data_IF_383149669898
#
_entry.id   IF_383149669898
#
_cell.length_a   1.000
_cell.length_b   1.000
_cell.length_c   1.000
_cell.angle_alpha   90.00
_cell.angle_beta   90.00
_cell.angle_gamma   90.00
#
_symmetry.space_group_name_H-M   'P 1'
#
loop_
_entity.id
_entity.type
_entity.pdbx_description
1 polymer ?
#
# COMPACT_ATOMS: atom_id res chain seq x y z
N UNK A 1 28.97 15.76 -14.00
CA UNK A 1 28.18 16.17 -13.86
C UNK A 1 26.24 16.02 -13.69
N UNK A 2 25.85 15.07 -13.01
CA UNK A 2 24.28 14.77 -13.15
C UNK A 2 23.36 16.31 -12.44
N UNK A 3 23.08 17.15 -13.71
CA UNK A 3 21.84 18.11 -13.24
C UNK A 3 20.93 17.39 -11.94
N UNK A 4 20.85 18.51 -11.44
CA UNK A 4 19.59 18.47 -10.72
C UNK A 4 18.52 18.63 -11.70
N UNK A 5 17.58 17.66 -12.21
CA UNK A 5 16.77 17.93 -13.05
C UNK A 5 15.75 18.85 -12.00
N UNK A 6 15.62 20.30 -12.36
CA UNK A 6 14.74 20.71 -10.79
C UNK A 6 13.50 21.08 -11.51
N UNK A 7 12.51 20.43 -10.46
CA UNK A 7 11.01 20.37 -10.38
C UNK A 7 10.61 21.97 -10.38
N UNK A 8 9.94 22.57 -11.28
CA UNK A 8 9.27 23.55 -11.50
C UNK A 8 8.10 23.98 -10.55
N UNK A 9 7.88 23.82 -9.37
CA UNK A 9 7.02 23.51 -8.81
C UNK A 9 6.18 25.27 -7.93
N UNK A 10 6.29 25.93 -8.61
CA UNK A 10 5.53 26.98 -8.21
C UNK A 10 4.48 26.95 -8.72
N UNK A 11 3.49 27.96 -8.00
CA UNK A 11 2.37 27.83 -8.51
C UNK A 11 1.64 28.10 -9.77
N UNK A 12 1.88 28.54 -10.61
CA UNK A 12 2.01 29.36 -11.98
C UNK A 12 1.95 28.46 -12.91
N UNK A 13 3.35 27.74 -12.93
CA UNK A 13 3.39 26.48 -13.54
C UNK A 13 2.55 25.14 -13.13
N UNK A 14 2.40 24.48 -11.79
CA UNK A 14 1.39 23.93 -11.44
C UNK A 14 -0.12 24.47 -12.02
N UNK A 15 -0.46 25.40 -11.88
CA UNK A 15 -2.12 25.71 -12.95
C UNK A 15 -1.64 25.89 -14.78
N UNK A 16 -0.65 25.83 -14.92
CA UNK A 16 -0.52 26.45 -16.21
C UNK A 16 -0.35 24.51 -16.68
N UNK A 17 0.31 23.09 -15.79
CA UNK A 17 0.49 22.15 -16.20
C UNK A 17 -1.15 21.70 -15.56
N UNK A 18 -2.34 21.65 -15.06
CA UNK A 18 -3.47 21.65 -14.88
C UNK A 18 -4.36 21.90 -16.66
N UNK A 19 -4.00 23.43 -16.92
CA UNK A 19 -4.93 23.48 -17.70
C UNK A 19 -4.22 22.77 -19.00
N UNK A 20 -3.33 22.40 -18.91
CA UNK A 20 -3.02 22.27 -20.38
C UNK A 20 -3.64 20.49 -20.22
N UNK A 21 -3.87 19.95 -19.34
CA UNK A 21 -4.38 18.34 -19.49
C UNK A 21 -5.74 19.10 -19.79
N UNK A 22 -6.40 20.12 -20.05
CA UNK A 22 -7.72 20.16 -20.60
C UNK A 22 -8.73 19.47 -19.35
N UNK A 23 -9.01 19.60 -18.16
CA UNK A 23 -9.82 18.74 -17.45
C UNK A 23 -11.29 19.47 -17.50
N UNK A 24 -11.48 20.76 -17.41
CA UNK A 24 -12.28 21.94 -17.48
C UNK A 24 -12.00 22.87 -16.55
N UNK A 25 -12.85 23.66 -15.78
CA UNK A 25 -13.03 24.55 -14.85
C UNK A 25 -11.89 25.71 -14.79
N UNK A 26 -12.78 26.61 -14.59
CA UNK A 26 -11.83 28.43 -14.98
C UNK A 26 -10.73 28.72 -13.46
N UNK A 27 -9.92 28.91 -13.99
CA UNK A 27 -9.03 29.78 -13.23
C UNK A 27 -8.36 28.96 -11.96
N UNK A 28 -7.49 27.68 -12.34
CA UNK A 28 -6.89 27.01 -11.11
C UNK A 28 -5.90 27.84 -10.60
N UNK A 29 -6.46 27.14 -9.32
CA UNK A 29 -5.29 27.89 -8.06
C UNK A 29 -4.37 26.76 -7.03
N UNK A 30 -3.54 26.81 -6.28
CA UNK A 30 -3.19 26.29 -5.76
C UNK A 30 -3.69 26.49 -4.26
N UNK A 31 -4.22 25.44 -3.17
CA UNK A 31 -5.08 25.88 -2.43
C UNK A 31 -4.21 25.17 -1.50
N UNK A 32 -3.77 24.43 -1.71
CA UNK A 32 -2.60 23.68 -0.12
C UNK A 32 -1.34 22.61 -1.18
N UNK A 33 -0.35 22.75 -0.28
CA UNK A 33 0.59 21.86 -0.58
C UNK A 33 0.70 21.11 0.65
N UNK A 34 0.63 19.54 0.31
CA UNK A 34 1.44 18.28 1.37
C UNK A 34 2.77 17.24 0.91
N UNK A 35 3.18 17.38 1.94
CA UNK A 35 4.33 16.74 1.79
C UNK A 35 4.41 15.01 1.99
N UNK A 36 4.57 14.20 1.13
CA UNK A 36 4.08 12.81 1.10
C UNK A 36 5.60 11.87 1.22
N UNK A 37 5.88 11.21 1.74
CA UNK A 37 7.42 10.16 1.80
C UNK A 37 8.04 9.57 0.11
N UNK A 38 6.89 9.82 -0.66
CA UNK A 38 7.51 9.77 -1.91
C UNK A 38 7.06 11.08 -2.99
N UNK A 39 6.21 11.92 -2.36
CA UNK A 39 5.41 13.32 -3.56
C UNK A 39 5.48 14.15 -2.32
N UNK A 40 5.31 15.38 -3.57
CA UNK A 40 4.39 16.55 -3.01
C UNK A 40 3.11 16.14 -3.76
N UNK A 41 2.54 17.03 -3.25
CA UNK A 41 1.09 17.05 -2.96
C UNK A 41 0.52 18.12 -3.31
N UNK A 42 -0.44 18.93 -4.07
CA UNK A 42 -0.89 19.80 -4.31
C UNK A 42 -2.48 20.04 -4.27
N UNK A 43 -3.43 20.42 -3.35
CA UNK A 43 -4.58 20.58 -3.64
C UNK A 43 -4.77 21.96 -4.83
N UNK A 44 -5.51 21.58 -5.87
CA UNK A 44 -5.77 22.64 -6.85
C UNK A 44 -7.24 23.07 -7.12
N UNK A 45 -7.98 23.90 -6.56
CA UNK A 45 -9.27 24.41 -6.46
C UNK A 45 -9.45 25.19 -7.74
N UNK A 46 -11.07 25.23 -7.94
CA UNK A 46 -11.38 26.34 -8.82
C UNK A 46 -12.54 26.58 -8.44
N UNK A 47 -13.04 27.35 -9.11
CA UNK A 47 -14.72 28.64 -8.52
C UNK A 47 -15.48 27.78 -9.23
N UNK A 48 -15.51 26.67 -9.82
CA UNK A 48 -16.83 26.39 -10.63
C UNK A 48 -17.15 24.61 -11.17
N UNK A 49 -16.04 24.04 -10.05
CA UNK A 49 -15.86 22.12 -9.60
C UNK A 49 -15.11 21.90 -8.67
N UNK A 50 -14.93 20.61 -8.50
CA UNK A 50 -14.50 20.45 -7.69
C UNK A 50 -12.97 20.09 -7.16
N UNK A 51 -12.08 20.04 -6.35
CA UNK A 51 -11.04 20.42 -6.42
C UNK A 51 -10.44 19.20 -7.01
N UNK A 52 -8.75 18.99 -7.21
CA UNK A 52 -8.10 18.16 -7.59
C UNK A 52 -7.35 17.97 -6.89
N UNK A 53 -6.09 16.55 -6.68
CA UNK A 53 -5.18 16.45 -6.17
C UNK A 53 -3.90 16.63 -7.52
N UNK A 54 -2.91 17.10 -7.46
CA UNK A 54 -1.65 16.88 -8.42
C UNK A 54 -0.24 16.59 -7.82
N UNK A 55 0.12 15.29 -8.00
CA UNK A 55 1.18 14.48 -7.17
C UNK A 55 2.19 14.48 -8.34
N UNK A 56 3.54 14.84 -7.63
CA UNK A 56 4.84 15.16 -7.90
C UNK A 56 5.68 14.16 -7.06
N UNK A 57 6.41 13.13 -8.58
CA UNK A 57 7.20 12.34 -7.13
C UNK A 57 9.10 13.39 -6.77
N UNK A 58 9.40 12.59 -6.05
CA UNK A 58 10.56 13.78 -5.25
C UNK A 58 11.56 13.73 -6.25
N UNK A 59 12.73 13.99 -6.51
CA UNK A 59 13.91 13.70 -7.37
C UNK A 59 14.54 13.28 -6.89
N UNK A 60 14.48 12.19 -7.04
CA UNK A 60 16.17 10.84 -6.96
C UNK A 60 16.61 10.90 -7.78
N UNK A 61 17.83 10.61 -7.49
CA UNK A 61 18.79 9.63 -8.51
C UNK A 61 18.39 8.63 -9.24
N UNK A 62 17.64 8.86 -10.33
CA UNK A 62 17.14 8.14 -10.97
C UNK A 62 17.44 8.56 -12.61
N UNK A 63 17.30 7.46 -13.84
CA UNK A 63 17.20 7.98 -15.31
C UNK A 63 15.81 8.41 -15.30
N UNK A 64 15.59 9.27 -15.95
CA UNK A 64 14.34 9.99 -16.80
C UNK A 64 13.22 8.86 -16.83
N UNK A 65 13.78 7.89 -17.71
CA UNK A 65 13.14 6.41 -18.05
C UNK A 65 12.82 6.05 -17.30
N UNK A 66 13.10 5.75 -15.80
CA UNK A 66 12.58 5.49 -14.43
C UNK A 66 11.76 5.87 -13.92
N UNK A 67 11.88 7.27 -13.75
CA UNK A 67 10.88 7.97 -13.13
C UNK A 67 9.59 8.14 -13.74
N UNK A 68 9.60 8.29 -15.36
CA UNK A 68 8.69 8.11 -16.30
C UNK A 68 7.71 6.46 -15.85
N UNK A 69 8.59 5.47 -15.86
CA UNK A 69 8.23 3.92 -16.07
C UNK A 69 7.25 4.17 -14.68
N UNK A 70 7.95 4.92 -13.24
CA UNK A 70 7.24 4.22 -11.83
C UNK A 70 5.86 5.14 -11.96
N UNK A 71 5.66 6.64 -12.91
CA UNK A 71 4.73 6.97 -12.91
C UNK A 71 3.58 6.27 -13.60
N UNK A 72 3.71 6.02 -15.24
CA UNK A 72 3.11 5.21 -15.76
C UNK A 72 2.57 3.54 -14.68
N UNK A 73 3.57 3.14 -14.44
CA UNK A 73 3.27 1.67 -13.65
C UNK A 73 2.08 2.62 -12.68
N UNK A 74 2.54 3.25 -12.21
CA UNK A 74 0.84 3.98 -10.51
C UNK A 74 -0.44 4.65 -11.43
N UNK A 75 -0.23 4.89 -12.80
CA UNK A 75 -0.97 5.08 -13.77
C UNK A 75 -2.20 3.88 -14.18
N UNK A 76 -1.29 3.46 -13.83
CA UNK A 76 -1.70 1.95 -14.57
C UNK A 76 -2.94 0.60 -13.64
N UNK A 77 -2.44 1.36 -12.14
CA UNK A 77 -3.26 0.80 -11.13
C UNK A 77 -4.80 1.32 -11.20
N UNK A 78 -4.78 2.85 -11.10
CA UNK A 78 -5.93 3.36 -11.27
C UNK A 78 -6.82 3.30 -12.37
N UNK A 79 -5.92 2.82 -13.63
CA UNK A 79 -7.46 2.51 -14.67
C UNK A 79 -7.16 1.10 -14.30
N UNK A 80 -6.84 0.09 -13.63
CA UNK A 80 -7.42 -0.77 -13.69
C UNK A 80 -8.41 -0.83 -12.83
N UNK A 81 -8.42 -0.23 -11.61
CA UNK A 81 -9.40 -0.25 -10.76
C UNK A 81 -10.38 0.37 -11.02
N UNK A 82 -10.40 1.03 -12.01
CA UNK A 82 -11.60 1.85 -12.70
C UNK A 82 -12.59 1.07 -13.01
N UNK A 83 -11.27 0.19 -14.01
CA UNK A 83 -11.96 -0.99 -14.76
C UNK A 83 -12.36 -1.86 -13.97
N UNK A 84 -12.13 -2.28 -13.10
CA UNK A 84 -12.46 -3.50 -12.00
C UNK A 84 -13.92 -2.81 -11.10
N UNK A 85 -14.44 -1.51 -10.95
CA UNK A 85 -15.72 -0.94 -10.62
C UNK A 85 -15.22 -1.13 -8.74
N UNK A 86 -13.82 -0.98 -8.58
CA UNK A 86 -13.66 -0.74 -7.34
C UNK A 86 -13.65 0.85 -6.77
N UNK A 87 -14.50 1.02 -5.62
CA UNK A 87 -15.41 2.14 -5.44
C UNK A 87 -14.35 3.36 -4.66
N UNK A 88 -13.52 2.49 -3.53
CA UNK A 88 -13.03 3.44 -2.50
C UNK A 88 -11.21 3.82 -3.24
N UNK A 89 -11.40 4.71 -4.25
CA UNK A 89 -10.01 5.14 -4.71
C UNK A 89 -10.39 6.60 -5.16
N UNK A 90 -9.17 7.76 -5.01
CA UNK A 90 -9.57 8.66 -5.82
C UNK A 90 -9.30 8.37 -7.57
N UNK A 91 -11.08 9.21 -7.90
CA UNK A 91 -10.79 9.02 -9.39
C UNK A 91 -9.30 9.64 -10.15
N UNK A 92 -9.27 8.80 -11.20
CA UNK A 92 -7.73 9.37 -12.26
C UNK A 92 -8.11 10.23 -13.36
N UNK A 93 -7.40 11.74 -13.58
CA UNK A 93 -8.38 12.72 -14.20
C UNK A 93 -7.03 12.56 -15.65
N UNK A 94 -5.79 12.56 -15.39
CA UNK A 94 -4.95 12.76 -16.01
C UNK A 94 -3.72 12.63 -15.61
N UNK A 95 -2.65 12.63 -16.37
CA UNK A 95 -1.09 12.76 -15.96
C UNK A 95 -0.33 13.40 -17.01
N UNK A 96 1.33 13.75 -16.62
CA UNK A 96 2.08 13.87 -18.28
C UNK A 96 3.44 12.73 -17.86
N UNK A 97 3.49 12.09 -18.65
CA UNK A 97 4.93 10.94 -18.79
C UNK A 97 6.16 11.85 -19.44
N UNK A 98 6.28 12.83 -19.86
CA UNK A 98 7.14 13.96 -20.18
C UNK A 98 7.71 15.08 -19.15
N UNK A 99 8.64 15.07 -19.54
CA UNK A 99 9.73 16.58 -18.55
C UNK A 99 9.27 17.81 -19.56
N UNK A 100 8.78 17.79 -20.82
CA UNK A 100 8.18 18.74 -21.43
C UNK A 100 7.02 19.24 -21.19
N UNK A 101 6.94 19.76 -19.91
CA UNK A 101 5.90 19.97 -19.01
C UNK A 101 5.79 21.11 -18.43
N UNK A 102 5.04 22.22 -18.10
CA UNK A 102 4.95 23.28 -17.37
C UNK A 102 5.92 23.18 -16.00
N UNK A 103 5.72 21.84 -14.95
CA UNK A 103 6.31 21.05 -14.06
C UNK A 103 8.15 21.09 -14.26
N UNK A 104 7.82 20.60 -15.39
CA UNK A 104 9.61 20.08 -16.18
C UNK A 104 10.31 18.75 -14.93
N UNK A 105 8.16 17.70 -14.94
CA UNK A 105 8.77 16.54 -14.16
C UNK A 105 7.41 15.85 -14.74
N UNK A 106 7.27 14.59 -14.37
CA UNK A 106 6.35 13.73 -14.65
C UNK A 106 5.52 14.05 -13.41
N UNK A 107 3.97 13.76 -13.47
CA UNK A 107 2.75 13.93 -12.57
C UNK A 107 1.72 13.21 -12.72
N UNK A 108 0.82 12.87 -11.63
CA UNK A 108 -0.80 12.59 -11.84
C UNK A 108 -1.80 13.04 -11.27
N UNK A 109 -2.62 13.69 -11.72
CA UNK A 109 -4.00 14.30 -11.56
C UNK A 109 -5.38 13.55 -11.12
N UNK A 110 -5.28 13.43 -9.33
CA UNK A 110 -7.15 12.59 -9.51
C UNK A 110 -7.35 13.61 -8.46
N UNK A 111 -9.05 13.04 -8.71
CA UNK A 111 -9.64 13.74 -7.72
C UNK A 111 -9.74 13.83 -6.46
N UNK A 112 -9.89 15.40 -5.63
CA UNK A 112 -9.63 15.62 -4.17
C UNK A 112 -10.81 15.03 -3.65
N UNK A 113 -10.48 14.30 -2.52
CA UNK A 113 -11.25 13.78 -1.61
C UNK A 113 -11.04 14.40 -0.19
N UNK A 114 -12.31 15.28 -0.29
CA UNK A 114 -12.55 15.87 1.33
C UNK A 114 -12.70 14.85 2.32
N UNK A 115 -12.31 15.27 3.66
CA UNK A 115 -12.27 14.57 4.92
C UNK A 115 -10.95 14.80 5.34
N UNK A 116 -10.76 13.59 6.10
CA UNK A 116 -9.38 13.80 7.15
C UNK A 116 -8.68 12.58 7.39
N UNK A 117 -7.43 12.08 7.46
CA UNK A 117 -6.96 10.97 7.55
C UNK A 117 -7.59 10.14 8.43
N UNK A 118 -7.53 9.01 8.24
CA UNK A 118 -7.90 8.42 9.98
C UNK A 118 -6.59 8.11 10.96
N UNK A 119 -7.70 8.72 12.33
CA UNK A 119 -6.75 8.37 13.20
C UNK A 119 -6.91 7.37 13.90
N UNK A 120 -5.42 6.12 14.26
CA UNK A 120 -6.01 5.41 14.97
C UNK A 120 -4.49 4.86 16.15
N UNK A 121 -5.08 4.58 16.94
CA UNK A 121 -4.37 4.05 18.47
C UNK A 121 -4.96 3.23 19.11
N UNK A 122 -4.70 2.77 20.26
CA UNK A 122 -5.24 1.75 21.36
C UNK A 122 -6.41 2.23 22.09
N UNK A 123 -6.97 3.73 21.51
CA UNK A 123 -8.42 4.21 22.62
C UNK A 123 -8.70 5.34 21.44
N UNK A 124 -8.51 5.51 20.09
CA UNK A 124 -9.14 6.03 19.52
C UNK A 124 -8.98 5.13 18.40
N UNK A 125 -10.09 5.28 17.05
CA UNK A 125 -11.38 5.88 17.76
C UNK A 125 -12.17 5.11 18.61
N UNK A 126 -13.07 5.66 19.42
CA UNK A 126 -13.79 4.94 20.29
C UNK A 126 -14.98 4.10 19.86
N UNK A 127 -15.35 3.17 20.68
CA UNK A 127 -16.50 2.25 20.50
C UNK A 127 -17.43 3.19 20.26
N UNK A 128 -18.87 3.47 19.60
CA UNK A 128 -19.26 1.97 19.13
C UNK A 128 -18.18 2.70 17.15
N UNK A 129 -17.52 3.50 17.26
CA UNK A 129 -16.95 4.17 15.64
C UNK A 129 -15.95 3.05 14.96
N UNK A 130 -15.43 3.15 16.40
CA UNK A 130 -14.15 1.56 16.17
C UNK A 130 -14.72 0.28 15.67
N UNK A 131 -15.89 -0.17 15.67
CA UNK A 131 -15.74 -1.56 15.34
C UNK A 131 -16.63 -1.26 13.93
N UNK A 132 -17.28 0.36 13.65
CA UNK A 132 -18.14 0.54 12.66
C UNK A 132 -17.01 0.73 11.21
N UNK A 133 -16.07 1.14 11.30
CA UNK A 133 -15.04 1.53 10.91
C UNK A 133 -14.19 0.24 10.24
N UNK A 134 -14.01 -0.60 11.59
CA UNK A 134 -13.06 -2.22 11.32
C UNK A 134 -14.68 -3.02 10.32
N UNK A 135 -15.64 -2.93 10.15
CA UNK A 135 -16.68 -3.53 9.29
C UNK A 135 -16.47 -2.96 7.97
N UNK A 136 -16.33 -1.48 7.89
CA UNK A 136 -16.40 -0.61 6.26
C UNK A 136 -14.80 -1.32 5.97
N UNK A 137 -13.84 -1.61 6.52
CA UNK A 137 -12.16 -1.67 6.03
C UNK A 137 -12.06 -3.28 5.85
N UNK A 138 -13.05 -3.93 6.47
CA UNK A 138 -13.23 -5.35 6.17
C UNK A 138 -14.11 -5.75 4.91
N UNK A 139 -14.77 -5.17 4.45
CA UNK A 139 -15.80 -4.91 3.12
C UNK A 139 -14.68 -4.43 2.33
N UNK A 140 -13.94 -3.27 2.37
CA UNK A 140 -13.35 -2.49 1.12
C UNK A 140 -12.09 -3.69 0.85
N UNK A 141 -11.54 -3.89 1.89
CA UNK A 141 -10.48 -5.09 1.50
C UNK A 141 -11.11 -6.58 0.54
N UNK A 142 -11.85 -7.04 1.36
CA UNK A 142 -13.00 -7.87 0.43
C UNK A 142 -13.46 -7.71 -0.99
N UNK A 143 -13.68 -6.26 -1.26
CA UNK A 143 -14.55 -6.07 -2.65
C UNK A 143 -13.02 -5.42 -3.13
N UNK A 144 -11.53 -5.00 -2.88
CA UNK A 144 -10.70 -5.34 -3.45
C UNK A 144 -10.14 -6.13 -3.99
N UNK A 145 -10.15 -7.42 -3.31
CA UNK A 145 -9.82 -8.32 -3.75
C UNK A 145 -10.76 -9.49 -4.62
N UNK A 146 -12.37 -8.82 -4.14
CA UNK A 146 -12.89 -9.56 -5.03
C UNK A 146 -13.15 -9.12 -6.51
N UNK A 147 -12.82 -7.90 -6.85
CA UNK A 147 -12.76 -7.52 -7.99
C UNK A 147 -11.90 -7.24 -8.53
N UNK A 148 -10.79 -7.77 -8.22
CA UNK A 148 -9.41 -7.53 -8.52
C UNK A 148 -8.40 -8.94 -8.94
N UNK A 149 -9.39 -9.99 -8.26
CA UNK A 149 -8.71 -11.56 -8.53
C UNK A 149 -8.62 -12.06 -9.91
N UNK A 150 -7.48 -12.84 -10.12
CA UNK A 150 -7.07 -13.44 -11.52
C UNK A 150 -6.23 -14.42 -11.63
N UNK A 151 -6.43 -14.98 -12.25
CA UNK A 151 -5.55 -16.16 -11.99
C UNK A 151 -3.93 -15.75 -13.05
N UNK A 152 -3.04 -16.45 -12.85
CA UNK A 152 -1.51 -16.02 -13.28
C UNK A 152 -0.48 -17.21 -13.39
N UNK A 153 0.21 -16.87 -14.34
CA UNK A 153 1.57 -18.21 -14.97
C UNK A 153 2.26 -18.56 -13.62
N UNK A 154 2.49 -17.39 -12.99
CA UNK A 154 3.37 -17.66 -12.01
C UNK A 154 2.58 -17.93 -10.74
N UNK A 155 3.90 -19.00 -9.97
CA UNK A 155 3.04 -19.20 -8.96
C UNK A 155 3.11 -18.53 -7.31
N UNK A 156 2.27 -18.44 -6.60
CA UNK A 156 3.04 -17.42 -5.26
C UNK A 156 4.18 -17.77 -4.69
N UNK A 157 4.44 -19.04 -4.86
CA UNK A 157 6.38 -19.48 -4.51
C UNK A 157 7.21 -18.51 -5.37
N UNK A 158 7.23 -19.29 -6.71
CA UNK A 158 8.53 -18.26 -7.77
C UNK A 158 8.12 -16.94 -7.56
N UNK A 159 6.72 -16.75 -7.14
CA UNK A 159 6.86 -14.55 -7.33
C UNK A 159 7.67 -14.41 -6.09
N UNK A 160 7.48 -14.97 -5.25
CA UNK A 160 8.35 -14.44 -3.72
C UNK A 160 9.64 -14.66 -4.00
N UNK A 161 9.86 -16.28 -4.24
CA UNK A 161 11.33 -16.45 -4.20
C UNK A 161 12.33 -15.57 -5.27
N UNK A 162 11.87 -15.18 -6.65
CA UNK A 162 12.77 -13.77 -7.32
C UNK A 162 12.74 -12.96 -6.53
N UNK A 163 11.79 -12.12 -5.73
CA UNK A 163 12.04 -11.13 -4.60
C UNK A 163 13.17 -11.97 -3.68
N UNK A 164 13.23 -12.79 -2.86
CA UNK A 164 13.82 -12.62 -1.65
C UNK A 164 15.59 -12.79 -2.74
N UNK A 165 15.32 -13.38 -3.89
CA UNK A 165 16.73 -13.66 -4.93
C UNK A 165 17.10 -12.70 -5.13
N UNK A 166 16.45 -11.16 -5.56
CA UNK A 166 16.77 -10.23 -6.15
C UNK A 166 17.44 -9.15 -4.42
N UNK A 167 16.95 -9.53 -3.28
CA UNK A 167 17.63 -9.41 -2.34
C UNK A 167 18.32 -10.10 -2.23
N UNK A 168 19.20 -10.96 -2.14
CA UNK A 168 19.98 -11.89 -2.16
C UNK A 168 21.24 -11.09 -2.88
N UNK A 169 20.55 -11.01 -4.07
CA UNK A 169 21.91 -10.48 -4.99
C UNK A 169 22.43 -8.84 -4.54
N UNK A 170 21.19 -8.03 -4.23
CA UNK A 170 21.59 -6.56 -4.02
C UNK A 170 22.36 -6.71 -2.63
N UNK A 171 22.38 -7.63 -1.50
CA UNK A 171 23.18 -8.10 0.04
C UNK A 171 24.60 -8.31 -0.71
N UNK A 172 24.55 -9.14 -1.44
CA UNK A 172 26.46 -9.31 -2.39
C UNK A 172 26.97 -8.60 -2.76
N UNK A 173 26.24 -7.69 -3.57
CA UNK A 173 27.00 -6.27 -3.93
C UNK A 173 27.06 -5.23 -3.20
N UNK A 174 26.59 -5.46 -1.44
CA UNK A 174 26.66 -4.37 -0.91
C UNK A 174 25.92 -3.57 -0.89
N UNK A 175 24.92 -3.25 -1.69
CA UNK A 175 23.91 -2.40 -1.96
C UNK A 175 22.44 -3.11 -0.94
N UNK A 176 22.82 -3.43 -0.24
CA UNK A 176 22.05 -3.81 1.01
C UNK A 176 22.37 -3.87 1.98
N UNK A 177 22.66 -2.59 2.69
CA UNK A 177 23.69 -2.40 4.09
C UNK A 177 23.06 -2.99 5.02
N UNK A 178 23.59 -3.37 6.28
CA UNK A 178 22.84 -3.96 7.31
C UNK A 178 21.98 -5.35 6.79
N UNK A 179 21.95 -5.75 5.81
CA UNK A 179 21.81 -6.85 5.36
C UNK A 179 22.93 -8.30 5.13
N UNK A 180 22.65 -9.31 5.32
CA UNK A 180 23.85 -10.48 4.78
C UNK A 180 23.10 -11.24 4.23
N UNK A 181 23.95 -12.13 3.51
CA UNK A 181 23.38 -13.35 2.94
C UNK A 181 22.55 -14.37 3.28
N UNK A 182 23.13 -14.65 4.52
CA UNK A 182 22.59 -15.39 5.65
C UNK A 182 20.91 -15.20 6.12
N UNK A 183 21.20 -13.66 5.83
CA UNK A 183 19.75 -13.12 6.13
C UNK A 183 18.75 -13.58 5.02
N UNK A 184 19.50 -13.37 3.98
CA UNK A 184 18.19 -13.60 2.57
C UNK A 184 17.82 -15.31 2.42
N UNK A 185 19.00 -16.27 2.67
CA UNK A 185 19.25 -17.45 2.22
C UNK A 185 17.93 -18.27 3.47
N UNK A 186 18.64 -17.93 4.85
CA UNK A 186 17.09 -18.22 5.91
C UNK A 186 16.18 -17.77 5.64
N UNK A 187 15.53 -16.67 5.02
CA UNK A 187 14.49 -16.68 4.49
C UNK A 187 14.03 -17.65 3.38
N UNK A 188 14.89 -17.58 2.43
CA UNK A 188 14.51 -18.19 0.94
C UNK A 188 13.77 -19.71 1.65
N UNK A 189 14.56 -20.00 2.77
CA UNK A 189 14.29 -21.56 3.23
C UNK A 189 13.31 -21.95 4.28
N UNK A 190 12.93 -20.46 4.81
CA UNK A 190 11.35 -20.55 5.17
C UNK A 190 9.94 -20.42 4.43
N UNK A 191 10.23 -19.93 3.35
CA UNK A 191 9.25 -19.26 2.52
C UNK A 191 8.25 -20.55 2.07
N UNK A 192 8.72 -21.68 1.65
CA UNK A 192 7.56 -23.00 1.67
C UNK A 192 6.77 -23.29 3.15
N UNK A 193 7.62 -23.00 4.21
CA UNK A 193 6.36 -23.33 5.67
C UNK A 193 5.44 -22.41 5.64
N UNK A 194 5.97 -20.72 4.79
CA UNK A 194 5.41 -19.70 5.62
C UNK A 194 4.26 -20.24 4.62
N UNK A 195 4.24 -20.05 2.96
CA UNK A 195 3.07 -20.37 2.52
C UNK A 195 2.26 -21.54 2.30
N UNK A 196 2.60 -22.98 3.14
CA UNK A 196 1.92 -23.77 3.31
C UNK A 196 1.40 -24.30 2.06
N UNK A 197 -0.10 -24.24 2.16
CA UNK A 197 -0.99 -24.72 1.28
C UNK A 197 -0.77 -23.85 -0.07
N UNK A 198 -0.82 -22.60 0.18
CA UNK A 198 -0.99 -21.42 -0.91
C UNK A 198 0.11 -21.19 -1.99
N UNK A 199 1.18 -22.22 -1.50
CA UNK A 199 2.78 -22.00 -1.83
C UNK A 199 2.54 -22.03 -3.75
N UNK A 200 1.50 -23.29 -4.38
CA UNK A 200 1.58 -23.61 -5.63
C UNK A 200 0.16 -22.56 -6.11
N UNK A 201 -0.46 -21.45 -5.61
CA UNK A 201 -1.46 -20.91 -5.87
C UNK A 201 -0.84 -20.05 -6.90
N UNK A 202 -2.07 -19.65 -7.90
CA UNK A 202 -2.15 -18.85 -9.21
C UNK A 202 -2.71 -18.02 -8.98
N UNK A 203 -3.54 -17.47 -7.68
CA UNK A 203 -4.77 -16.23 -7.59
C UNK A 203 -3.74 -15.08 -7.18
N UNK A 204 -3.78 -14.61 -7.70
CA UNK A 204 -3.49 -12.89 -7.51
C UNK A 204 -4.56 -11.83 -7.75
N UNK A 205 -4.31 -10.88 -6.58
CA UNK A 205 -5.27 -10.19 -6.87
C UNK A 205 -4.43 -8.42 -6.38
N UNK A 206 -4.96 -7.40 -6.40
CA UNK A 206 -4.53 -6.03 -6.45
C UNK A 206 -4.26 -6.13 -4.61
N UNK A 207 -2.88 -6.15 -4.44
CA UNK A 207 -2.32 -4.94 -2.98
C UNK A 207 -1.91 -3.98 -3.07
N UNK A 208 -2.50 -3.05 -2.31
CA UNK A 208 -2.39 -1.75 -1.73
C UNK A 208 -0.84 -1.63 -1.57
N UNK A 209 -0.14 -2.44 -0.57
CA UNK A 209 1.16 -2.51 -0.32
C UNK A 209 1.62 -1.48 0.81
N UNK A 210 0.34 -0.60 1.36
CA UNK A 210 0.77 0.53 2.53
C UNK A 210 -0.67 0.76 2.78
N UNK A 211 -1.44 -0.12 3.22
CA UNK A 211 -2.91 0.17 4.23
C UNK A 211 -2.72 0.44 5.30
N UNK A 212 -2.16 1.56 5.87
CA UNK A 212 -2.08 2.24 7.25
C UNK A 212 -3.26 3.33 7.26
N UNK A 213 -3.57 3.81 8.66
CA UNK A 213 -4.41 4.70 8.62
C UNK A 213 -4.34 5.73 8.26
N UNK A 214 -3.20 6.89 7.93
CA UNK A 214 -3.03 7.94 7.41
C UNK A 214 -3.53 8.13 5.92
N UNK A 215 -3.23 6.52 5.11
CA UNK A 215 -3.99 6.50 3.73
C UNK A 215 -5.42 6.48 3.46
N UNK A 216 -6.28 6.43 4.81
CA UNK A 216 -7.87 6.36 4.37
C UNK A 216 -8.07 7.29 4.73
N UNK A 217 -9.09 7.81 4.24
CA UNK A 217 -9.82 9.35 4.17
C UNK A 217 -11.21 8.76 4.92
N UNK A 218 -11.60 9.64 5.88
CA UNK A 218 -12.81 9.39 6.65
C UNK A 218 -13.89 10.84 6.64
N UNK A 219 -14.87 10.97 6.45
CA UNK A 219 -15.85 12.17 6.70
C UNK A 219 -16.13 12.28 8.07
N UNK A 220 -16.71 13.44 8.26
CA UNK A 220 -17.41 13.87 9.32
C UNK A 220 -18.18 13.13 10.02
N UNK A 221 -18.70 11.98 9.88
CA UNK A 221 -19.49 11.18 10.44
C UNK A 221 -18.91 9.75 10.60
N UNK A 222 -17.75 9.45 10.37
CA UNK A 222 -16.47 8.77 10.11
C UNK A 222 -16.56 7.63 9.27
N UNK A 223 -17.59 8.23 8.24
CA UNK A 223 -17.53 7.02 7.00
C UNK A 223 -16.06 6.92 5.89
N UNK A 224 -16.30 5.63 6.01
CA UNK A 224 -14.40 5.65 4.96
C UNK A 224 -14.66 6.31 3.58
N UNK A 225 -14.38 7.23 3.17
CA UNK A 225 -14.60 8.00 1.65
C UNK A 225 -14.03 7.30 1.05
N UNK A 226 -12.48 7.15 1.15
CA UNK A 226 -11.47 6.48 0.06
C UNK A 226 -10.04 6.24 0.68
N UNK A 227 -9.64 5.29 0.02
CA UNK A 227 -8.20 4.97 0.17
C UNK A 227 -7.27 5.74 -0.52
N UNK A 228 -6.34 6.12 -0.51
CA UNK A 228 -5.07 7.54 -1.13
C UNK A 228 -4.06 6.21 -0.87
N UNK A 229 -2.98 6.73 -1.78
CA UNK A 229 -1.72 6.58 -2.01
C UNK A 229 -1.04 4.77 -2.16
N UNK A 230 -2.17 4.79 -3.99
CA UNK A 230 -1.92 3.94 -4.14
C UNK A 230 -0.51 3.77 -4.80
N UNK A 231 0.49 4.39 -4.77
CA UNK A 231 1.76 3.93 -5.32
C UNK A 231 2.68 2.95 -5.15
N UNK A 232 2.59 2.26 -4.26
CA UNK A 232 3.31 0.99 -4.00
C UNK A 232 2.20 -0.44 -4.17
N UNK A 233 1.38 0.30 -4.56
CA UNK A 233 0.19 -1.07 -5.39
C UNK A 233 0.66 -1.76 -6.53
N UNK A 234 0.25 -3.32 -6.58
CA UNK A 234 0.67 -4.02 -7.44
C UNK A 234 -0.31 -5.56 -7.45
N UNK A 235 -0.29 -5.89 -8.45
CA UNK A 235 -0.82 -7.00 -8.45
C UNK A 235 0.12 -8.32 -7.75
N UNK A 236 -0.25 -9.06 -6.61
CA UNK A 236 0.57 -9.57 -6.12
C UNK A 236 -0.31 -11.38 -5.90
N UNK A 237 -0.03 -12.44 -5.31
CA UNK A 237 -0.28 -13.68 -4.86
C UNK A 237 -1.54 -12.78 -4.11
N UNK A 238 -2.53 -13.60 -3.87
CA UNK A 238 -3.66 -13.34 -2.74
C UNK A 238 -3.60 -13.63 -1.42
N UNK A 239 -2.24 -14.17 -1.10
CA UNK A 239 -1.78 -14.24 -0.04
C UNK A 239 -1.16 -12.95 0.57
N UNK A 240 -0.47 -12.63 -0.18
CA UNK A 240 0.19 -11.20 0.25
C UNK A 240 -1.16 -9.74 -0.31
N UNK A 241 -1.68 -10.05 -0.87
CA UNK A 241 -3.34 -8.72 -1.01
C UNK A 241 -3.96 -8.72 -0.09
N UNK A 242 -4.16 -10.38 0.45
CA UNK A 242 -4.89 -10.39 1.78
C UNK A 242 -4.64 -10.25 3.28
N UNK A 243 -3.38 -9.85 2.89
CA UNK A 243 -2.71 -9.58 4.71
C UNK A 243 -3.44 -8.58 5.56
N UNK A 244 -2.99 -8.67 6.57
CA UNK A 244 -4.06 -7.46 7.37
C UNK A 244 -3.68 -6.42 7.30
N UNK A 245 -4.37 -5.25 7.46
CA UNK A 245 -4.37 -4.14 7.25
C UNK A 245 -2.97 -3.97 8.48
N UNK A 246 -1.81 -2.48 8.10
CA UNK A 246 -0.67 -2.41 8.81
C UNK A 246 -0.28 -2.32 10.00
N UNK A 247 -1.63 -1.61 10.44
CA UNK A 247 -2.11 -1.07 11.80
C UNK A 247 -2.73 -2.37 12.90
N UNK A 248 -2.96 -3.68 12.31
CA UNK A 248 -3.90 -4.94 12.97
C UNK A 248 -2.64 -5.43 12.81
N UNK A 249 -1.47 -5.57 13.40
CA UNK A 249 -0.39 -6.09 13.50
C UNK A 249 1.43 -5.64 13.59
N UNK A 250 2.24 -5.87 14.37
CA UNK A 250 3.46 -5.12 14.39
C UNK A 250 4.08 -4.53 13.36
N UNK A 251 3.66 -3.38 12.82
CA UNK A 251 4.44 -2.84 11.88
C UNK A 251 5.87 -2.22 12.04
N UNK A 252 6.03 -2.22 13.17
CA UNK A 252 7.68 -1.37 13.59
C UNK A 252 8.97 -2.34 13.64
N UNK A 253 8.45 -3.42 14.56
CA UNK A 253 9.90 -4.26 14.62
C UNK A 253 9.17 -5.61 14.72
N UNK A 254 9.81 -7.06 14.62
CA UNK A 254 9.22 -8.21 15.13
C UNK A 254 9.47 -8.28 16.25
N UNK A 255 10.47 -7.60 16.91
CA UNK A 255 10.04 -7.61 18.77
C UNK A 255 9.05 -6.81 19.30
N UNK A 256 8.58 -6.08 18.43
CA UNK A 256 7.13 -5.28 19.20
C UNK A 256 6.23 -6.63 19.69
N UNK A 257 5.36 -6.37 20.65
CA UNK A 257 4.39 -6.97 20.80
C UNK A 257 3.31 -6.49 20.93
N UNK A 258 2.53 -7.25 20.06
CA UNK A 258 0.69 -6.55 19.83
C UNK A 258 0.26 -6.18 21.36
N UNK A 259 -0.71 -5.33 21.44
CA UNK A 259 -1.03 -4.42 22.35
C UNK A 259 -2.66 -5.50 22.32
N UNK A 260 -3.17 -5.57 24.14
CA UNK A 260 -4.42 -6.35 23.41
C UNK A 260 -5.33 -5.21 22.77
N UNK A 261 -5.22 -4.38 22.42
CA UNK A 261 -6.53 -3.73 21.87
C UNK A 261 -6.27 -3.92 20.17
N UNK A 262 -5.14 -4.10 19.97
CA UNK A 262 -4.51 -4.90 18.56
C UNK A 262 -5.27 -5.98 18.60
N UNK A 263 -4.72 -6.25 19.46
CA UNK A 263 -5.35 -8.00 18.60
C UNK A 263 -7.49 -8.17 19.31
N UNK A 264 -7.76 -7.24 20.27
CA UNK A 264 -9.31 -7.34 20.10
C UNK A 264 -9.53 -6.60 18.75
N UNK A 265 -9.11 -5.73 17.94
CA UNK A 265 -9.55 -5.11 17.12
C UNK A 265 -9.54 -5.72 15.71
N UNK A 266 -7.83 -6.86 15.82
CA UNK A 266 -7.89 -7.78 14.73
C UNK A 266 -8.96 -8.63 14.76
N UNK A 267 -9.84 -9.81 16.29
CA UNK A 267 -10.64 -10.77 16.21
C UNK A 267 -11.83 -9.78 15.66
N UNK A 268 -12.07 -8.79 16.04
CA UNK A 268 -13.25 -8.16 15.57
C UNK A 268 -13.61 -7.84 14.16
N UNK A 269 -12.37 -7.67 13.52
CA UNK A 269 -12.24 -7.31 11.95
C UNK A 269 -12.21 -8.62 11.55
N UNK A 270 -11.38 -10.05 11.52
CA UNK A 270 -12.09 -11.05 11.08
C UNK A 270 -12.96 -12.58 11.17
N UNK A 271 -13.65 -11.10 12.55
CA UNK A 271 -15.21 -11.74 12.59
C UNK A 271 -16.39 -11.08 11.62
N UNK A 272 -16.08 -9.98 11.55
CA UNK A 272 -16.63 -9.59 10.71
C UNK A 272 -16.85 -10.10 8.83
N UNK A 273 -15.56 -10.81 8.59
CA UNK A 273 -15.76 -11.30 7.60
C UNK A 273 -16.88 -12.28 7.48
N UNK A 274 -18.06 -11.92 6.73
CA UNK A 274 -19.11 -12.94 6.33
C UNK A 274 -18.74 -14.35 6.35
N UNK A 275 -19.46 -15.49 7.01
CA UNK A 275 -19.91 -16.51 6.17
C UNK A 275 -19.96 -16.67 4.55
N UNK A 276 -19.37 -16.09 4.11
CA UNK A 276 -19.73 -15.79 2.29
C UNK A 276 -18.86 -16.80 1.71
N UNK A 277 -19.28 -17.48 0.93
CA UNK A 277 -18.31 -18.67 0.77
C UNK A 277 -17.32 -17.72 -0.88
N UNK A 278 -17.33 -16.63 -0.72
CA UNK A 278 -16.44 -16.51 -2.10
C UNK A 278 -14.87 -16.63 -2.00
N UNK A 279 -14.46 -17.40 -2.93
CA UNK A 279 -12.93 -17.86 -3.10
C UNK A 279 -12.05 -16.62 -2.17
N UNK A 280 -12.14 -14.90 -2.26
CA UNK A 280 -11.55 -14.47 -1.63
C UNK A 280 -11.66 -14.06 -0.51
N UNK A 281 -12.92 -14.38 0.47
CA UNK A 281 -13.64 -14.35 1.59
C UNK A 281 -12.66 -15.47 2.53
N UNK A 282 -12.63 -16.51 1.79
CA UNK A 282 -11.70 -17.60 2.34
C UNK A 282 -10.81 -17.62 2.25
N UNK A 283 -10.07 -17.07 1.46
CA UNK A 283 -8.16 -16.81 1.25
C UNK A 283 -7.67 -15.82 2.54
N UNK A 284 -9.10 -14.64 2.58
CA UNK A 284 -8.41 -13.42 3.65
C UNK A 284 -8.77 -14.19 5.29
N UNK A 285 -10.08 -15.01 5.24
CA UNK A 285 -9.92 -15.59 6.30
C UNK A 285 -8.82 -16.56 6.90
N UNK A 286 -8.34 -17.67 6.23
CA UNK A 286 -7.61 -18.41 5.85
C UNK A 286 -5.95 -17.60 6.43
N UNK A 287 -5.70 -16.76 5.68
CA UNK A 287 -4.49 -16.05 6.22
C UNK A 287 -4.54 -15.14 7.65
N UNK A 288 -5.43 -14.30 7.79
CA UNK A 288 -5.67 -13.38 8.76
C UNK A 288 -5.88 -14.20 9.60
N UNK A 289 -6.92 -15.23 10.17
CA UNK A 289 -7.00 -16.20 11.41
C UNK A 289 -6.71 -17.76 11.29
N UNK A 290 -4.95 -17.50 10.41
CA UNK A 290 -4.15 -18.16 11.07
C UNK A 290 -3.56 -18.14 12.12
N UNK A 291 -3.05 -19.20 12.55
CA UNK A 291 -2.30 -19.18 14.16
C UNK A 291 -1.13 -19.45 13.60
N UNK A 292 0.25 -18.38 13.97
CA UNK A 292 1.29 -17.33 13.53
C UNK A 292 1.54 -16.70 12.88
N UNK A 293 0.00 -15.71 12.48
CA UNK A 293 -0.45 -14.65 11.58
C UNK A 293 0.85 -14.12 11.51
N UNK A 294 0.96 -13.18 12.87
CA UNK A 294 2.11 -12.23 13.09
C UNK A 294 3.02 -12.64 12.28
N UNK A 295 3.75 -13.58 12.59
CA UNK A 295 4.83 -14.27 11.94
C UNK A 295 4.65 -14.00 10.06
N UNK A 296 3.61 -14.85 10.06
CA UNK A 296 3.61 -14.50 8.52
C UNK A 296 3.26 -13.28 7.97
N UNK A 297 2.55 -12.29 8.60
CA UNK A 297 2.48 -11.27 8.23
C UNK A 297 4.13 -10.10 8.12
N UNK A 298 4.43 -10.40 9.26
CA UNK A 298 6.01 -9.75 9.16
C UNK A 298 6.86 -10.46 8.49
N UNK A 299 6.79 -11.84 8.11
CA UNK A 299 7.85 -12.23 7.16
C UNK A 299 7.09 -11.70 5.50
N UNK A 300 6.43 -12.16 5.29
CA UNK A 300 6.06 -11.49 4.02
C UNK A 300 6.14 -9.77 4.01
N UNK A 301 5.91 -9.18 5.03
CA UNK A 301 6.31 -7.56 4.87
C UNK A 301 7.98 -7.56 4.63
N UNK A 302 8.68 -8.48 5.44
CA UNK A 302 10.28 -8.78 5.55
C UNK A 302 11.05 -8.76 3.83
N UNK A 303 10.15 -8.95 2.64
CA UNK A 303 10.20 -9.50 1.31
C UNK A 303 10.48 -7.88 0.74
N UNK A 304 9.65 -7.13 1.39
CA UNK A 304 9.30 -5.87 0.84
C UNK A 304 10.09 -4.50 1.50
N UNK A 305 10.39 -4.65 2.51
CA UNK A 305 10.81 -3.54 3.80
C UNK A 305 12.23 -4.12 3.90
N UNK A 306 13.36 -3.33 3.95
CA UNK A 306 14.77 -3.89 4.27
C UNK A 306 14.53 -3.65 5.76
N UNK A 307 13.72 -2.54 6.73
CA UNK A 307 13.65 -2.81 7.98
C UNK A 307 13.35 -3.78 8.90
N UNK A 308 12.33 -4.33 7.94
CA UNK A 308 11.72 -5.33 8.38
C UNK A 308 12.37 -6.75 8.29
N UNK A 309 13.05 -6.84 7.60
CA UNK A 309 14.19 -7.93 7.06
C UNK A 309 15.18 -7.88 7.96
N UNK A 310 15.79 -6.64 8.29
CA UNK A 310 17.31 -6.79 9.44
C UNK A 310 16.31 -6.93 10.75
N UNK A 311 15.13 -6.61 10.88
CA UNK A 311 14.35 -6.97 12.28
C UNK A 311 14.17 -8.57 12.50
N UNK A 312 13.40 -8.96 11.49
CA UNK A 312 13.38 -10.53 11.33
C UNK A 312 14.78 -11.39 11.66
N UNK A 313 15.54 -11.01 11.08
CA UNK A 313 16.82 -11.38 10.63
C UNK A 313 17.35 -11.38 12.27
N UNK A 314 17.47 -10.26 13.02
CA UNK A 314 18.07 -10.00 14.47
C UNK A 314 16.87 -11.17 15.69
N UNK A 315 16.26 -11.44 15.33
CA UNK A 315 15.26 -12.15 16.12
C UNK A 315 15.33 -13.74 15.60
N UNK A 316 16.20 -14.17 14.84
CA UNK A 316 16.70 -15.49 14.31
C UNK A 316 15.27 -16.34 13.40
N UNK A 317 14.39 -15.37 12.74
CA UNK A 317 13.41 -16.10 12.40
C UNK A 317 12.23 -16.02 13.55
N UNK A 318 12.23 -16.05 14.62
CA UNK A 318 11.18 -16.93 15.63
C UNK A 318 10.66 -15.53 16.46
N UNK A 319 9.06 -15.09 17.01
CA UNK A 319 8.96 -14.17 17.24
C UNK A 319 8.83 -14.66 18.70
N UNK A 320 9.37 -14.30 19.87
CA UNK A 320 9.28 -14.72 20.91
C UNK A 320 7.83 -14.53 22.24
N UNK A 321 6.96 -13.68 21.16
CA UNK A 321 5.73 -13.52 22.02
C UNK A 321 4.52 -14.58 21.54
N UNK A 322 5.14 -15.07 20.12
CA UNK A 322 3.98 -16.02 19.67
C UNK A 322 3.28 -16.84 20.24
N UNK A 323 4.04 -18.08 21.53
CA UNK A 323 3.82 -18.52 22.65
C UNK A 323 2.79 -18.33 23.52
N UNK A 324 3.14 -16.69 24.35
CA UNK A 324 2.32 -15.96 25.23
C UNK A 324 0.66 -15.67 24.48
N UNK A 325 0.86 -15.56 23.44
CA UNK A 325 -0.29 -14.90 22.36
C UNK A 325 -1.16 -15.85 22.57
N UNK A 326 -0.88 -16.94 21.95
CA UNK A 326 -1.82 -17.81 21.41
C UNK A 326 -2.46 -19.44 22.71
N UNK A 327 -1.91 -18.95 23.90
CA UNK A 327 -2.59 -19.86 24.55
C UNK A 327 -3.62 -18.99 25.64
N UNK A 328 -4.42 -17.65 24.53
CA UNK A 328 -5.25 -17.03 25.25
C UNK A 328 -6.43 -16.97 24.86
#
# INVERSE_FOLDING_TARGET
MSLHEAQNLNPEAICAAISGLQLGGNNPFVDGEFQGGECRIFKISFRDRPSVSLRVRHSIHRSQQEIVATVDMETRVFRKLEAKGFRWFPRYRGNSLTFDNPIEFPFIVLDWVEGSPLKWDDTFPSQPTRDSLLAQLAEIQLSLLTCTVENRSTTAIAFFERRIRNQLHRAREGKLPGITEKDCLDQLALLPKVLGQDRDSRVYAIDHGDLKPANIIIDQESNIKCIIDWGFAAMAPVVQAAKLPCFMWTNDSATCIPSQAMLKDRQSYINLMPAQTSQTALFMKRWQSAKGVDFRMLYLESISSKGMLASMASVGWELSYCDFIEER
#
